data_IF_346649736919
#
_entry.id   IF_346649736919
#
_cell.length_a   1.000
_cell.length_b   1.000
_cell.length_c   1.000
_cell.angle_alpha   90.00
_cell.angle_beta   90.00
_cell.angle_gamma   90.00
#
_symmetry.space_group_name_H-M   'P 1'
#
loop_
_entity.id
_entity.type
_entity.pdbx_description
1 polymer ?
#
# COMPACT_ATOMS: atom_id res chain seq x y z
N UNK A 1 -1.55 18.35 24.67
CA UNK A 1 -0.78 18.60 23.53
C UNK A 1 -0.03 17.61 22.85
N UNK A 2 0.97 17.12 23.53
CA UNK A 2 2.23 15.98 22.92
C UNK A 2 1.46 14.44 22.10
N UNK A 3 0.22 14.15 22.88
CA UNK A 3 -0.37 13.09 22.97
C UNK A 3 -0.99 13.27 20.70
N UNK A 4 -1.74 14.36 21.08
CA UNK A 4 -1.89 14.50 19.74
C UNK A 4 -1.40 14.73 18.50
N UNK A 5 0.01 15.32 19.04
CA UNK A 5 1.27 15.15 18.03
C UNK A 5 1.99 14.21 17.58
N UNK A 6 2.01 13.07 18.59
CA UNK A 6 2.38 11.65 18.38
C UNK A 6 1.61 10.95 18.08
N UNK A 7 -0.18 11.11 17.93
CA UNK A 7 -1.19 9.98 17.37
C UNK A 7 -0.98 10.66 15.61
N UNK A 8 -0.44 12.39 15.08
CA UNK A 8 -0.83 13.06 14.07
C UNK A 8 0.17 11.92 13.47
N UNK A 9 1.29 12.67 14.04
CA UNK A 9 3.08 12.14 13.50
C UNK A 9 3.04 10.45 12.92
N UNK A 10 2.40 9.72 13.48
CA UNK A 10 1.90 8.11 13.80
C UNK A 10 1.07 7.46 12.50
N UNK A 11 0.13 8.53 12.41
CA UNK A 11 -0.75 8.72 11.18
C UNK A 11 -0.30 8.92 9.95
N UNK A 12 0.72 9.80 9.84
CA UNK A 12 1.58 10.67 8.60
C UNK A 12 2.58 9.26 8.40
N UNK A 13 2.94 8.67 9.15
CA UNK A 13 4.17 7.22 9.18
C UNK A 13 3.42 6.15 8.54
N UNK A 14 2.06 6.25 9.09
CA UNK A 14 1.51 5.00 8.10
C UNK A 14 0.81 5.35 7.05
N UNK A 15 0.40 6.60 6.80
CA UNK A 15 0.10 7.15 5.30
C UNK A 15 1.49 6.96 4.48
N UNK A 16 2.65 7.64 4.43
CA UNK A 16 3.56 6.89 3.85
C UNK A 16 4.16 5.77 3.73
N UNK A 17 4.21 5.30 4.92
CA UNK A 17 4.16 3.67 4.18
C UNK A 17 3.52 2.62 3.40
N UNK A 18 1.75 3.29 3.81
CA UNK A 18 0.91 2.62 2.94
C UNK A 18 1.18 2.93 1.28
N UNK A 19 1.40 4.58 1.38
CA UNK A 19 2.02 4.94 -0.36
C UNK A 19 2.82 4.14 -1.14
N UNK A 20 4.33 3.96 -0.17
CA UNK A 20 5.46 3.47 -0.43
C UNK A 20 5.02 1.79 -0.69
N UNK A 21 4.35 1.21 0.19
CA UNK A 21 3.73 -0.19 -0.37
C UNK A 21 3.37 -0.38 -1.69
N UNK A 22 2.59 0.26 -1.74
CA UNK A 22 1.14 0.20 -3.22
C UNK A 22 2.73 0.53 -4.08
N UNK A 23 3.31 1.88 -3.97
CA UNK A 23 3.98 2.21 -5.18
C UNK A 23 4.78 1.00 -5.95
N UNK A 24 5.56 0.23 -4.97
CA UNK A 24 6.27 -1.26 -5.01
C UNK A 24 5.47 -2.40 -5.50
N UNK A 25 4.26 -2.32 -4.99
CA UNK A 25 3.33 -3.75 -4.64
C UNK A 25 2.60 -3.29 -6.92
N UNK A 26 2.44 -1.84 -7.12
CA UNK A 26 1.89 -2.02 -8.40
C UNK A 26 3.51 -1.98 -9.40
N UNK A 27 4.35 -1.69 -9.40
CA UNK A 27 5.62 -1.74 -9.82
C UNK A 27 5.84 -3.29 -10.00
N UNK A 28 5.76 -4.36 -9.21
CA UNK A 28 6.09 -5.43 -8.92
C UNK A 28 5.14 -6.38 -10.16
N UNK A 29 3.78 -6.38 -9.75
CA UNK A 29 2.76 -6.24 -10.19
C UNK A 29 2.50 -6.30 -12.03
N UNK A 30 3.14 -5.07 -12.06
CA UNK A 30 3.48 -4.84 -13.55
C UNK A 30 4.09 -5.30 -14.18
N UNK A 31 5.42 -6.02 -13.52
CA UNK A 31 6.08 -7.08 -14.00
C UNK A 31 6.11 -8.47 -14.14
N UNK A 32 4.51 -8.53 -13.74
CA UNK A 32 3.79 -9.95 -13.45
C UNK A 32 4.05 -10.63 -12.55
N UNK A 33 5.21 -10.17 -11.57
CA UNK A 33 5.36 -11.10 -10.18
C UNK A 33 4.42 -10.33 -9.16
N UNK A 34 2.84 -10.57 -9.06
CA UNK A 34 2.08 -10.20 -8.30
C UNK A 34 1.98 -10.97 -6.91
N UNK A 35 2.78 -11.82 -6.71
CA UNK A 35 3.14 -13.05 -5.56
C UNK A 35 4.39 -12.21 -5.11
N UNK A 36 5.63 -12.24 -5.52
CA UNK A 36 6.09 -10.92 -4.75
C UNK A 36 6.21 -9.44 -4.15
N UNK A 37 5.03 -8.93 -5.20
CA UNK A 37 4.42 -7.93 -5.43
C UNK A 37 3.82 -7.97 -3.50
N UNK A 38 3.00 -8.58 -3.65
CA UNK A 38 2.34 -8.84 -2.23
C UNK A 38 3.43 -9.07 -0.90
N UNK A 39 3.86 -9.85 -1.10
CA UNK A 39 5.00 -9.84 -0.01
C UNK A 39 5.90 -8.49 0.61
N UNK A 40 6.31 -8.37 -0.67
CA UNK A 40 7.21 -6.75 -0.53
C UNK A 40 6.29 -5.81 -0.30
N UNK A 41 5.41 -5.46 -0.87
CA UNK A 41 4.44 -4.90 -0.09
C UNK A 41 3.96 -4.90 1.76
N UNK A 42 3.76 -5.90 1.90
CA UNK A 42 3.42 -6.46 3.50
C UNK A 42 5.01 -6.13 4.08
N UNK A 43 6.18 -6.36 3.55
CA UNK A 43 7.03 -6.09 4.62
C UNK A 43 7.13 -4.37 4.61
N UNK A 44 6.93 -3.24 3.55
CA UNK A 44 6.70 -2.10 4.28
C UNK A 44 5.03 -1.44 4.26
N UNK A 45 4.37 -2.20 4.55
CA UNK A 45 3.36 -1.95 5.28
C UNK A 45 2.94 -1.71 6.89
N UNK A 46 2.53 -0.71 6.86
CA UNK A 46 1.95 -0.81 8.72
C UNK A 46 1.19 -2.57 9.01
N UNK A 47 1.38 -3.03 9.93
CA UNK A 47 0.94 -4.16 10.89
C UNK A 47 -0.43 -4.03 10.64
N UNK A 48 -1.03 -5.16 10.17
CA UNK A 48 -2.30 -5.60 9.99
C UNK A 48 -3.21 -4.87 8.56
N UNK A 49 -1.96 -4.86 7.79
CA UNK A 49 -2.21 -4.02 6.46
C UNK A 49 -2.71 -5.12 5.61
N UNK A 50 -3.78 -4.24 4.78
CA UNK A 50 -4.64 -5.27 3.73
C UNK A 50 -3.88 -5.06 2.22
N UNK A 51 -3.36 -5.70 1.37
CA UNK A 51 -2.75 -5.41 0.03
C UNK A 51 -3.41 -6.17 -0.95
N UNK A 52 -4.92 -5.52 -1.81
CA UNK A 52 -5.37 -5.73 -3.04
C UNK A 52 -4.86 -4.84 -3.80
N UNK A 53 -4.81 -6.23 -5.59
CA UNK A 53 -3.90 -6.08 -6.26
C UNK A 53 -4.86 -6.35 -7.78
N UNK A 54 -5.35 -5.23 -8.60
CA UNK A 54 -6.46 -5.04 -9.47
C UNK A 54 -5.54 -4.78 -10.78
N UNK A 55 -6.40 -5.15 -11.50
CA UNK A 55 -6.02 -5.37 -13.29
C UNK A 55 -7.33 -4.70 -13.76
N UNK A 56 -6.58 -2.97 -14.20
CA UNK A 56 -7.64 -2.50 -15.22
C UNK A 56 -7.07 -2.23 -16.28
N UNK A 57 -7.58 -3.19 -17.53
CA UNK A 57 -6.77 -3.47 -18.87
C UNK A 57 -5.04 -3.68 -19.18
N UNK A 58 -4.83 -2.55 -19.17
CA UNK A 58 -3.05 -3.14 -19.09
C UNK A 58 -2.51 -2.10 -17.84
N UNK A 59 -3.26 -1.55 -17.03
CA UNK A 59 -3.01 -0.88 -15.43
C UNK A 59 -3.23 -2.00 -14.54
N UNK A 60 -1.94 -2.11 -13.53
CA UNK A 60 -2.13 -2.64 -12.69
C UNK A 60 -2.72 -1.24 -11.37
N UNK A 61 -3.24 -1.65 -10.36
CA UNK A 61 -3.99 -0.83 -9.25
C UNK A 61 -3.79 -1.85 -8.27
N UNK A 62 -2.53 -1.13 -7.47
CA UNK A 62 -2.27 -1.68 -6.15
C UNK A 62 -2.56 -0.63 -4.68
N UNK A 63 -3.83 -1.35 -3.94
CA UNK A 63 -4.28 -0.36 -2.89
C UNK A 63 -3.66 -0.82 -1.26
N UNK A 64 -3.07 -0.12 -0.81
CA UNK A 64 -3.18 -0.97 0.39
C UNK A 64 -3.19 -0.44 2.11
N UNK A 65 -4.31 -0.54 3.00
CA UNK A 65 -5.27 -0.02 3.44
C UNK A 65 -4.39 -1.39 5.20
N UNK A 66 -4.45 0.00 5.87
CA UNK A 66 -4.44 -0.69 7.67
C UNK A 66 -5.57 0.62 8.42
N UNK A 67 -5.20 -0.07 9.81
CA UNK A 67 -6.34 0.14 10.60
C UNK A 67 -5.89 0.59 11.75
N UNK A 68 -4.73 1.14 12.16
CA UNK A 68 -3.74 1.04 13.52
C UNK A 68 -4.63 1.46 14.25
N UNK A 69 -4.64 0.47 15.37
CA UNK A 69 -5.35 0.72 17.30
C UNK A 69 -4.91 2.66 17.57
N UNK A 70 -4.00 2.89 17.28
CA UNK A 70 -3.49 4.37 18.27
C UNK A 70 -4.21 5.01 17.27
N UNK A 71 -4.82 5.04 16.22
CA UNK A 71 -5.85 6.03 15.52
C UNK A 71 -7.27 6.05 15.23
N UNK A 72 -7.68 5.68 16.76
CA UNK A 72 -9.46 5.27 17.16
C UNK A 72 -9.81 4.89 16.00
N UNK A 73 -9.45 4.25 15.12
CA UNK A 73 -10.80 3.50 14.03
C UNK A 73 -10.67 3.95 13.05
N UNK A 74 -9.39 4.95 12.56
CA UNK A 74 -9.65 5.44 11.18
C UNK A 74 -9.04 4.29 10.04
N UNK A 75 -9.56 4.41 9.33
CA UNK A 75 -8.68 3.62 8.51
C UNK A 75 -7.93 4.40 7.50
N UNK A 76 -6.41 3.78 7.49
CA UNK A 76 -5.18 4.76 6.37
C UNK A 76 -5.47 3.71 4.96
N UNK A 77 -5.41 4.70 3.62
CA UNK A 77 -5.31 3.62 2.32
C UNK A 77 -4.40 4.66 1.62
N UNK A 78 -3.83 4.15 1.15
CA UNK A 78 -3.15 4.33 -0.35
C UNK A 78 -3.16 3.59 -1.50
N UNK A 79 -3.23 4.54 -2.87
CA UNK A 79 -3.03 3.56 -4.18
C UNK A 79 -2.35 4.33 -4.81
N UNK A 80 -1.56 2.81 -5.88
CA UNK A 80 -0.62 3.35 -6.90
C UNK A 80 -0.99 2.35 -7.57
N UNK A 81 -0.79 3.34 -9.16
CA UNK A 81 -1.28 2.33 -10.33
C UNK A 81 0.19 2.21 -11.18
N UNK A 82 0.40 1.26 -11.58
CA UNK A 82 1.40 1.05 -13.06
C UNK A 82 1.01 0.27 -14.13
N UNK A 83 1.54 1.12 -15.75
CA UNK A 83 1.55 -0.04 -16.64
C UNK A 83 1.90 -1.26 -16.51
N UNK A 84 1.20 -2.35 -17.18
CA UNK A 84 1.97 -3.64 -17.17
C UNK A 84 3.09 -3.23 -18.15
N UNK A 85 3.97 -3.99 -18.00
CA UNK A 85 4.91 -4.37 -19.39
C UNK A 85 4.86 -5.07 -20.14
N UNK A 86 4.92 -5.11 -21.69
CA UNK A 86 4.72 -5.34 -22.73
C UNK A 86 4.99 -6.90 -22.42
N UNK A 87 4.32 -8.04 -23.09
CA UNK A 87 3.71 -9.15 -22.53
C UNK A 87 4.07 -9.38 -21.36
N UNK A 88 3.41 -8.93 -20.42
CA UNK A 88 2.83 -9.63 -19.14
C UNK A 88 1.35 -9.56 -19.66
N UNK A 89 0.48 -10.67 -20.16
CA UNK A 89 -0.99 -11.24 -19.47
C UNK A 89 -0.51 -12.43 -19.68
#
# INVERSE_FOLDING_TARGET
>A
MLCMCVTGLSAVGAQVRCVDAAREAARLAARGDGRSATEVAGRIAPEGAAVDLRWEGELVVARVSSRPPILLGVTIAAQAVAAAEPGVR
#
